data_IF_436319272078
#
_entry.id   IF_436319272078
#
_cell.length_a   1.000
_cell.length_b   1.000
_cell.length_c   1.000
_cell.angle_alpha   90.00
_cell.angle_beta   90.00
_cell.angle_gamma   90.00
#
_symmetry.space_group_name_H-M   'P 1'
#
loop_
_entity.id
_entity.type
_entity.pdbx_description
1 polymer ?
#
# COMPACT_ATOMS: atom_id res chain seq x y z
N UNK A 1 -19.80 -26.35 61.43
CA UNK A 1 -19.23 -27.30 62.36
C UNK A 1 -20.69 -28.17 62.78
N UNK A 2 -20.68 -29.23 62.60
CA UNK A 2 -22.23 -30.38 63.29
C UNK A 2 -21.26 -31.64 62.72
N UNK A 3 -20.93 -32.69 63.70
CA UNK A 3 -21.29 -34.35 63.61
C UNK A 3 -21.61 -34.66 64.91
N UNK A 4 -22.17 -35.87 65.31
CA UNK A 4 -22.61 -36.52 64.58
C UNK A 4 -23.86 -37.58 65.30
N UNK A 5 -24.23 -38.28 65.06
CA UNK A 5 -23.91 -39.59 66.01
C UNK A 5 -24.06 -40.78 65.25
N UNK A 6 -23.11 -41.44 65.79
CA UNK A 6 -22.81 -43.39 65.52
C UNK A 6 -23.86 -43.99 66.44
N UNK A 7 -24.59 -44.97 65.96
CA UNK A 7 -24.17 -46.31 66.04
C UNK A 7 -25.23 -47.11 65.64
N UNK A 8 -25.14 -49.02 65.71
CA UNK A 8 -24.04 -49.81 65.75
C UNK A 8 -24.36 -50.59 64.44
N UNK A 9 -22.95 -51.84 64.43
CA UNK A 9 -22.63 -52.97 64.25
C UNK A 9 -23.19 -54.14 64.62
N UNK A 10 -23.46 -55.05 63.81
CA UNK A 10 -22.73 -56.38 64.46
C UNK A 10 -22.10 -57.47 63.26
N UNK A 11 -20.31 -57.25 63.77
CA UNK A 11 -20.52 -58.83 63.91
C UNK A 11 -21.28 -60.43 63.35
N UNK A 12 -20.22 -61.04 62.57
CA UNK A 12 -18.99 -61.72 62.48
C UNK A 12 -19.39 -63.07 61.46
N UNK A 13 -18.26 -63.87 60.99
CA UNK A 13 -17.02 -64.10 60.35
C UNK A 13 -17.59 -64.58 59.09
N UNK A 14 -16.69 -64.45 57.95
CA UNK A 14 -16.43 -65.23 56.41
C UNK A 14 -15.25 -65.48 55.93
N UNK A 15 -14.59 -66.23 56.58
CA UNK A 15 -13.47 -66.58 55.46
C UNK A 15 -13.74 -67.10 54.35
N UNK A 16 -13.77 -66.32 53.31
CA UNK A 16 -13.93 -66.77 51.85
C UNK A 16 -13.08 -66.36 50.93
N UNK A 17 -12.19 -67.34 51.09
CA UNK A 17 -11.37 -67.81 49.66
C UNK A 17 -11.35 -66.32 49.40
N UNK A 18 -9.79 -66.38 48.65
CA UNK A 18 -9.61 -65.19 47.33
C UNK A 18 -9.67 -65.64 46.00
N UNK A 19 -11.31 -65.50 45.74
CA UNK A 19 -12.00 -65.55 44.39
C UNK A 19 -10.63 -65.13 43.56
N UNK A 20 -10.03 -65.79 42.87
CA UNK A 20 -9.44 -65.64 41.32
C UNK A 20 -10.29 -65.08 40.26
N UNK A 21 -9.63 -64.03 39.86
CA UNK A 21 -10.49 -63.25 38.95
C UNK A 21 -10.86 -64.24 37.84
N UNK A 22 -12.19 -64.14 37.57
CA UNK A 22 -12.44 -65.25 36.69
C UNK A 22 -12.23 -65.10 35.20
N UNK A 23 -12.39 -65.39 33.97
CA UNK A 23 -12.33 -64.79 32.61
C UNK A 23 -12.29 -64.01 32.44
N UNK A 24 -13.72 -63.49 32.62
CA UNK A 24 -14.21 -62.63 32.15
C UNK A 24 -13.45 -61.46 32.88
N UNK A 25 -13.28 -60.96 34.45
CA UNK A 25 -12.36 -59.94 34.64
C UNK A 25 -11.07 -59.36 34.11
N UNK A 26 -10.53 -60.76 33.90
CA UNK A 26 -9.01 -60.62 32.52
C UNK A 26 -9.31 -59.63 31.27
N UNK A 27 -10.48 -60.30 30.79
CA UNK A 27 -11.48 -59.93 29.64
C UNK A 27 -11.95 -58.62 29.50
N UNK A 28 -11.94 -57.71 30.14
CA UNK A 28 -12.27 -56.74 30.52
C UNK A 28 -11.51 -55.73 30.83
N UNK A 29 -10.62 -56.37 31.58
CA UNK A 29 -9.09 -55.53 31.89
C UNK A 29 -8.24 -55.56 30.41
N UNK A 30 -8.16 -56.26 29.72
CA UNK A 30 -7.77 -56.59 28.26
C UNK A 30 -8.41 -55.78 27.40
N UNK A 31 -9.85 -55.62 27.09
CA UNK A 31 -10.47 -55.01 26.40
C UNK A 31 -10.44 -53.08 27.18
N UNK A 32 -10.54 -52.98 27.96
CA UNK A 32 -9.92 -51.57 28.58
C UNK A 32 -8.70 -51.30 28.39
N UNK A 33 -7.61 -52.12 28.38
CA UNK A 33 -5.99 -51.49 27.75
C UNK A 33 -6.44 -51.50 26.20
N UNK A 34 -6.74 -52.46 25.41
CA UNK A 34 -6.96 -51.81 24.06
C UNK A 34 -7.88 -50.78 23.88
N UNK A 35 -8.93 -50.13 24.57
CA UNK A 35 -9.69 -49.19 24.44
C UNK A 35 -9.00 -48.15 24.88
N UNK A 36 -8.10 -48.47 25.69
CA UNK A 36 -7.02 -47.47 25.84
C UNK A 36 -6.14 -46.92 24.89
N UNK A 37 -5.74 -47.81 24.24
CA UNK A 37 -4.54 -47.86 22.71
C UNK A 37 -5.19 -47.38 21.94
N UNK A 38 -6.59 -47.51 21.62
CA UNK A 38 -7.49 -47.36 20.28
C UNK A 38 -8.28 -45.67 20.81
N UNK A 39 -8.37 -44.89 21.72
CA UNK A 39 -8.01 -43.44 22.05
C UNK A 39 -6.91 -42.53 21.35
N UNK A 40 -5.89 -43.15 20.70
CA UNK A 40 -4.52 -42.15 20.20
C UNK A 40 -4.80 -41.49 18.80
N UNK A 41 -5.98 -42.02 18.07
CA UNK A 41 -6.02 -41.60 16.29
C UNK A 41 -6.80 -39.87 17.02
N UNK A 42 -7.59 -40.08 17.99
CA UNK A 42 -8.45 -38.65 17.74
C UNK A 42 -7.58 -37.66 18.71
N UNK A 43 -6.49 -37.81 19.56
CA UNK A 43 -5.93 -36.84 20.22
C UNK A 43 -4.82 -36.27 18.82
N UNK A 44 -4.25 -37.30 18.41
CA UNK A 44 -3.67 -37.05 17.26
C UNK A 44 -4.33 -35.99 15.89
N UNK A 45 -5.73 -36.69 16.09
CA UNK A 45 -6.68 -35.93 14.83
C UNK A 45 -6.72 -34.46 15.20
N UNK A 46 -7.64 -34.00 16.86
CA UNK A 46 -7.52 -32.64 17.20
C UNK A 46 -6.25 -31.94 17.46
N UNK A 47 -4.84 -33.02 17.25
CA UNK A 47 -3.70 -31.82 17.34
C UNK A 47 -3.09 -31.55 15.45
N UNK A 48 -4.21 -32.02 14.83
CA UNK A 48 -4.11 -31.69 13.70
C UNK A 48 -4.88 -30.33 13.21
N UNK A 49 -5.91 -30.51 13.78
CA UNK A 49 -7.24 -29.57 13.91
C UNK A 49 -6.54 -28.21 14.29
N UNK A 50 -6.04 -28.42 15.52
CA UNK A 50 -5.35 -27.11 16.55
C UNK A 50 -3.97 -26.33 15.52
N UNK A 51 -2.94 -27.62 14.53
CA UNK A 51 -2.33 -27.02 14.34
C UNK A 51 -2.81 -26.39 13.09
N UNK A 52 -3.71 -26.48 12.02
CA UNK A 52 -4.54 -26.02 10.82
C UNK A 52 -5.08 -24.85 11.19
N UNK A 53 -5.74 -25.04 12.30
CA UNK A 53 -6.24 -23.63 12.57
C UNK A 53 -5.88 -22.25 13.32
N UNK A 54 -4.07 -22.86 13.63
CA UNK A 54 -3.06 -21.94 14.18
C UNK A 54 -2.42 -21.70 12.40
N UNK A 55 -2.26 -22.43 11.66
CA UNK A 55 -1.32 -21.82 10.01
C UNK A 55 -2.94 -20.81 9.72
N UNK A 56 -4.03 -21.17 9.44
CA UNK A 56 -5.19 -20.67 9.06
C UNK A 56 -5.07 -19.25 9.78
N UNK A 57 -4.90 -18.86 11.12
CA UNK A 57 -4.87 -17.92 11.61
C UNK A 57 -3.54 -16.97 11.17
N UNK A 58 -2.60 -17.32 10.72
CA UNK A 58 -1.53 -17.56 10.95
C UNK A 58 -1.28 -16.41 9.13
N UNK A 59 -1.85 -17.14 8.42
CA UNK A 59 -2.16 -16.94 6.54
C UNK A 59 -3.47 -15.37 6.63
N UNK A 60 -4.57 -15.84 7.50
CA UNK A 60 -5.20 -14.24 8.03
C UNK A 60 -4.61 -13.32 8.34
N UNK A 61 -3.67 -13.33 9.28
CA UNK A 61 -2.98 -12.36 9.91
C UNK A 61 -1.88 -11.64 8.48
N UNK A 62 -1.21 -12.09 8.44
CA UNK A 62 0.08 -12.16 7.21
C UNK A 62 -1.07 -11.49 6.25
N UNK A 63 -2.23 -11.98 5.35
CA UNK A 63 -2.89 -11.06 4.26
C UNK A 63 -3.67 -9.83 5.07
N UNK A 64 -3.86 -9.89 5.98
CA UNK A 64 -4.35 -8.38 6.42
C UNK A 64 -3.32 -7.38 6.75
N UNK A 65 -1.68 -8.05 7.07
CA UNK A 65 -0.95 -7.27 6.95
C UNK A 65 -0.45 -6.65 5.81
N UNK A 66 -0.60 -7.76 4.90
CA UNK A 66 0.06 -7.51 2.99
C UNK A 66 -0.93 -6.19 2.48
N UNK A 67 -2.61 -6.27 2.97
CA UNK A 67 -3.89 -5.44 2.59
C UNK A 67 -3.46 -4.37 3.23
N UNK A 68 -3.05 -3.92 4.77
CA UNK A 68 -2.58 -2.80 5.63
C UNK A 68 -1.88 -2.00 4.23
N UNK A 69 -0.75 -3.00 3.83
CA UNK A 69 0.57 -2.21 3.21
C UNK A 69 -0.14 -1.61 2.05
N UNK A 70 -0.78 -2.54 1.52
CA UNK A 70 -1.31 -1.86 0.41
C UNK A 70 -1.95 -1.24 0.08
N UNK A 71 -3.10 -0.61 1.29
CA UNK A 71 -4.06 0.75 1.48
C UNK A 71 -2.76 1.83 1.87
N UNK A 72 -1.90 1.63 2.47
CA UNK A 72 -0.90 2.81 2.85
C UNK A 72 -0.05 2.76 1.59
N UNK A 73 0.90 2.21 0.80
CA UNK A 73 0.83 2.53 -0.65
C UNK A 73 0.08 3.33 -1.72
N UNK A 74 -1.46 3.27 -1.66
CA UNK A 74 -2.66 3.90 -2.55
C UNK A 74 -2.58 4.98 -2.30
N UNK A 75 -2.50 5.03 -0.85
CA UNK A 75 -2.77 6.25 -0.04
C UNK A 75 -1.46 7.39 -0.19
N UNK A 76 -0.58 6.97 0.05
CA UNK A 76 0.72 7.41 -0.71
C UNK A 76 0.64 8.18 -2.24
N UNK A 77 0.38 7.13 -3.12
CA UNK A 77 0.65 7.18 -4.30
C UNK A 77 -0.56 8.32 -4.76
N UNK A 78 -1.59 7.84 -4.10
CA UNK A 78 -2.66 9.21 -4.75
C UNK A 78 -2.02 10.85 -4.50
N UNK A 79 -1.87 10.78 -2.28
CA UNK A 79 -1.09 11.86 -2.36
C UNK A 79 -0.04 12.30 -3.32
N UNK A 80 0.56 12.32 -3.36
CA UNK A 80 2.27 12.10 -4.37
C UNK A 80 1.11 12.67 -5.61
N UNK A 81 0.31 11.81 -6.25
CA UNK A 81 -0.10 12.28 -7.98
C UNK A 81 -0.71 13.46 -7.60
N UNK A 82 -1.29 13.93 -6.46
CA UNK A 82 -2.65 15.19 -6.15
C UNK A 82 -1.35 16.25 -6.28
N UNK A 83 -0.17 16.00 -5.00
CA UNK A 83 0.76 17.38 -5.27
C UNK A 83 1.65 17.25 -6.66
N UNK A 84 1.73 16.03 -7.69
CA UNK A 84 2.07 16.69 -8.76
C UNK A 84 1.34 17.20 -9.99
N UNK A 85 0.17 17.17 -9.81
CA UNK A 85 -1.24 17.86 -10.11
C UNK A 85 -0.76 19.23 -9.82
N UNK A 86 -0.91 19.58 -8.66
CA UNK A 86 -0.69 21.03 -8.41
C UNK A 86 0.72 21.71 -8.68
N UNK A 87 1.63 21.01 -8.78
CA UNK A 87 2.95 21.59 -9.46
C UNK A 87 2.61 21.69 -10.98
N UNK A 88 2.10 20.67 -11.67
CA UNK A 88 1.27 20.75 -13.22
C UNK A 88 0.65 21.75 -13.08
N UNK A 89 -0.22 22.39 -12.23
CA UNK A 89 -1.88 23.22 -12.54
C UNK A 89 -0.59 24.38 -12.41
N UNK A 90 0.55 24.83 -11.50
CA UNK A 90 1.33 26.07 -11.09
C UNK A 90 2.60 26.03 -12.57
N UNK A 91 2.42 24.98 -13.03
CA UNK A 91 3.60 25.20 -14.91
C UNK A 91 2.53 25.53 -15.59
N UNK A 92 1.61 25.51 -15.43
CA UNK A 92 0.58 25.70 -16.87
C UNK A 92 0.30 27.14 -16.59
N UNK A 93 0.09 27.40 -15.25
CA UNK A 93 -0.22 29.08 -14.94
C UNK A 93 0.71 30.01 -15.24
N UNK A 94 2.37 29.47 -14.91
CA UNK A 94 3.48 30.01 -15.32
C UNK A 94 3.90 30.25 -17.46
N UNK A 95 3.12 29.02 -17.77
CA UNK A 95 3.45 29.22 -19.47
C UNK A 95 1.37 29.42 -19.66
N UNK A 96 0.89 30.59 -19.70
CA UNK A 96 -0.47 30.58 -20.75
C UNK A 96 -0.46 30.70 -21.57
N UNK A 97 0.56 30.41 -22.59
CA UNK A 97 0.49 30.70 -24.20
C UNK A 97 0.74 29.41 -24.69
N UNK A 98 1.45 28.64 -23.67
CA UNK A 98 1.85 27.22 -24.60
C UNK A 98 0.91 26.00 -23.87
N UNK A 99 -0.08 26.21 -22.74
CA UNK A 99 -0.09 25.42 -22.16
C UNK A 99 -1.59 24.94 -22.31
N UNK A 100 -2.29 23.59 -22.55
CA UNK A 100 -3.32 23.24 -23.37
C UNK A 100 -3.92 21.97 -22.81
N UNK A 101 -5.05 21.66 -22.67
CA UNK A 101 -5.76 20.56 -22.40
C UNK A 101 -6.33 19.80 -23.04
N UNK A 102 -5.94 18.48 -23.26
CA UNK A 102 -6.76 17.38 -24.68
C UNK A 102 -7.21 16.41 -24.17
N UNK A 103 -8.69 16.24 -24.14
CA UNK A 103 -9.24 14.99 -23.79
C UNK A 103 -8.00 13.55 -24.69
N UNK A 104 -7.95 12.40 -23.95
CA UNK A 104 -7.39 11.77 -23.84
C UNK A 104 -7.61 10.47 -24.89
N UNK A 105 -7.33 10.46 -26.43
CA UNK A 105 -8.20 9.73 -27.43
C UNK A 105 -8.57 8.49 -26.96
N UNK A 106 -9.91 8.78 -27.44
CA UNK A 106 -10.67 7.16 -27.35
C UNK A 106 -11.27 7.13 -26.10
N UNK A 107 -10.91 7.72 -25.29
CA UNK A 107 -11.59 7.68 -23.56
C UNK A 107 -12.72 8.76 -23.90
N UNK A 108 -13.89 8.38 -23.48
CA UNK A 108 -15.19 9.18 -23.20
C UNK A 108 -15.08 11.07 -22.46
N UNK A 109 -15.84 11.64 -22.58
CA UNK A 109 -15.88 13.13 -22.80
C UNK A 109 -14.98 13.40 -20.82
N UNK A 110 -15.82 11.61 -19.88
CA UNK A 110 -15.14 11.77 -18.77
C UNK A 110 -13.72 10.99 -18.58
N UNK A 111 -12.91 11.09 -19.79
CA UNK A 111 -11.87 10.04 -20.04
C UNK A 111 -10.40 10.70 -19.15
N UNK A 112 -9.59 10.30 -19.14
CA UNK A 112 -7.77 10.68 -18.94
C UNK A 112 -8.22 12.23 -19.63
N UNK A 113 -7.48 13.46 -19.34
CA UNK A 113 -7.00 13.94 -20.07
C UNK A 113 -5.27 14.26 -19.87
N UNK A 114 -5.01 15.17 -21.34
CA UNK A 114 -3.52 15.33 -21.27
C UNK A 114 -3.21 16.93 -20.75
N UNK A 115 -2.51 17.21 -19.82
CA UNK A 115 -2.10 18.37 -19.93
C UNK A 115 -0.77 18.24 -20.95
N UNK A 116 -0.86 19.54 -22.05
CA UNK A 116 0.03 19.81 -22.95
C UNK A 116 1.01 21.04 -22.93
N UNK A 117 1.89 21.15 -22.47
CA UNK A 117 2.69 22.41 -22.46
C UNK A 117 4.06 22.39 -23.57
N UNK A 118 4.61 23.31 -24.24
CA UNK A 118 5.58 23.57 -24.87
C UNK A 118 6.33 24.28 -24.28
N UNK A 119 7.97 23.32 -24.29
CA UNK A 119 9.20 23.97 -23.39
C UNK A 119 10.37 23.87 -23.59
N UNK A 120 11.17 24.73 -24.38
CA UNK A 120 11.98 24.37 -25.04
C UNK A 120 11.99 23.60 -26.92
N UNK A 121 11.36 24.33 -27.27
CA UNK A 121 10.23 23.96 -28.73
C UNK A 121 9.99 22.45 -28.82
N UNK A 122 9.64 21.64 -27.42
CA UNK A 122 9.02 20.42 -27.67
C UNK A 122 7.92 20.07 -27.14
N UNK A 123 6.80 19.63 -27.18
CA UNK A 123 5.85 19.80 -26.55
C UNK A 123 5.81 18.65 -25.20
N UNK A 124 5.61 18.84 -24.27
CA UNK A 124 5.36 17.35 -22.98
C UNK A 124 4.48 17.49 -22.32
N UNK A 125 4.02 16.03 -22.67
CA UNK A 125 2.53 15.66 -21.78
C UNK A 125 2.09 14.96 -20.86
N UNK A 126 1.26 15.31 -20.15
CA UNK A 126 1.30 14.77 -18.90
C UNK A 126 -0.40 14.22 -18.36
N UNK A 127 -0.60 12.77 -18.64
CA UNK A 127 -1.40 12.40 -17.78
C UNK A 127 -2.43 12.74 -16.67
N UNK A 128 -4.12 13.12 -16.32
CA UNK A 128 -4.44 14.33 -15.35
C UNK A 128 -4.77 13.36 -15.21
N UNK A 129 -5.78 13.10 -13.60
CA UNK A 129 -6.77 12.44 -12.94
C UNK A 129 -7.97 13.21 -13.35
N UNK A 130 -9.17 12.74 -13.76
CA UNK A 130 -10.17 13.19 -13.76
C UNK A 130 -10.83 14.16 -12.46
N UNK A 131 -10.42 13.64 -11.39
CA UNK A 131 -10.80 14.09 -10.28
C UNK A 131 -9.35 15.56 -10.22
N UNK A 132 -8.80 15.87 -10.58
CA UNK A 132 -7.50 17.04 -10.35
C UNK A 132 -8.01 17.86 -11.30
N UNK A 133 -9.08 17.80 -12.49
CA UNK A 133 -8.74 18.78 -13.90
C UNK A 133 -9.52 19.91 -13.09
N UNK A 134 -10.55 20.51 -12.19
CA UNK A 134 -10.59 21.53 -11.25
C UNK A 134 -9.34 22.52 -11.35
N UNK A 135 -8.62 22.40 -11.19
CA UNK A 135 -6.97 22.97 -10.36
C UNK A 135 -6.43 23.46 -12.23
N UNK A 136 -6.80 22.96 -13.32
CA UNK A 136 -6.67 23.50 -14.91
C UNK A 136 -7.74 24.43 -14.96
N UNK A 137 -8.43 25.06 -14.26
CA UNK A 137 -9.74 25.76 -14.59
C UNK A 137 -9.08 27.37 -15.70
N UNK A 138 -7.86 27.62 -15.36
CA UNK A 138 -7.38 28.68 -16.13
C UNK A 138 -6.97 28.59 -17.22
N UNK A 139 -6.33 26.86 -17.54
CA UNK A 139 -5.81 26.73 -18.94
C UNK A 139 -6.84 26.24 -19.79
N UNK A 140 -6.32 26.67 -20.88
CA UNK A 140 -7.71 26.60 -22.86
C UNK A 140 -7.57 25.15 -23.02
N UNK A 141 -9.15 24.56 -23.49
CA UNK A 141 -9.35 23.08 -23.69
C UNK A 141 -9.05 23.43 -25.22
N UNK A 142 -8.23 22.35 -26.07
CA UNK A 142 -8.25 22.12 -27.60
C UNK A 142 -8.88 20.77 -27.60
N UNK A 143 -9.25 20.65 -28.77
CA UNK A 143 -9.72 19.48 -29.59
C UNK A 143 -8.25 18.70 -29.55
N UNK A 144 -8.54 17.55 -29.73
CA UNK A 144 -7.08 16.31 -29.72
C UNK A 144 -6.41 16.28 -30.87
N UNK A 145 -5.96 17.03 -31.27
CA UNK A 145 -5.07 16.92 -32.74
C UNK A 145 -4.69 15.57 -32.73
N UNK A 146 -4.52 14.68 -33.33
CA UNK A 146 -4.12 13.57 -33.49
C UNK A 146 -2.76 13.44 -33.49
N UNK A 147 -1.93 13.37 -32.74
CA UNK A 147 -0.28 13.48 -33.26
C UNK A 147 0.24 12.38 -34.07
N UNK A 148 0.28 13.15 -35.27
CA UNK A 148 1.36 12.21 -36.62
C UNK A 148 2.90 12.13 -35.54
N UNK A 149 2.90 11.57 -34.25
CA UNK A 149 3.90 11.32 -33.46
C UNK A 149 4.79 9.82 -33.81
N UNK A 150 5.86 10.11 -33.91
CA UNK A 150 6.91 8.61 -33.57
C UNK A 150 7.11 8.84 -31.95
N UNK A 151 7.26 6.99 -31.94
CA UNK A 151 7.32 6.66 -30.83
C UNK A 151 8.06 7.81 -29.67
N UNK A 152 7.26 7.34 -28.32
CA UNK A 152 7.61 8.19 -27.42
C UNK A 152 9.29 8.87 -27.27
N UNK A 153 9.59 9.90 -27.74
CA UNK A 153 10.55 10.31 -27.01
C UNK A 153 10.85 10.57 -25.96
N UNK A 154 11.88 10.25 -25.01
CA UNK A 154 12.32 10.04 -23.41
C UNK A 154 12.05 11.47 -22.55
N UNK A 155 10.47 11.92 -22.78
CA UNK A 155 10.69 13.45 -22.16
C UNK A 155 11.27 13.59 -20.95
N UNK A 156 11.46 12.61 -19.98
CA UNK A 156 11.84 12.61 -18.83
C UNK A 156 13.94 13.20 -18.77
N UNK A 157 14.38 12.26 -19.40
CA UNK A 157 15.89 13.26 -20.27
C UNK A 157 15.26 14.40 -21.10
N UNK A 158 14.29 14.56 -21.85
CA UNK A 158 13.89 16.04 -22.48
C UNK A 158 13.84 17.35 -21.26
N UNK A 159 13.41 16.90 -20.13
CA UNK A 159 12.72 17.90 -19.29
C UNK A 159 14.62 17.96 -18.59
N UNK A 160 14.99 16.28 -18.34
CA UNK A 160 16.27 16.80 -17.30
C UNK A 160 17.38 17.85 -18.12
N UNK A 161 17.53 17.77 -19.41
CA UNK A 161 18.58 17.88 -20.20
C UNK A 161 18.08 19.66 -20.02
N UNK A 162 16.78 20.24 -20.16
CA UNK A 162 16.21 21.46 -20.34
C UNK A 162 16.34 22.19 -19.19
N UNK A 163 16.45 21.84 -18.15
CA UNK A 163 16.34 22.28 -16.87
C UNK A 163 17.46 22.53 -16.36
N UNK A 164 18.85 21.17 -16.65
CA UNK A 164 20.16 21.65 -16.34
C UNK A 164 20.25 22.71 -17.12
N UNK A 165 20.38 22.94 -18.52
CA UNK A 165 20.69 24.55 -19.60
C UNK A 165 19.97 25.38 -18.59
N UNK A 166 19.40 25.60 -18.27
CA UNK A 166 18.31 26.65 -17.87
C UNK A 166 19.16 27.39 -16.34
N UNK A 167 19.51 26.32 -15.56
CA UNK A 167 20.27 26.36 -14.36
C UNK A 167 21.77 27.13 -14.55
N UNK A 168 22.10 26.46 -15.29
CA UNK A 168 23.77 27.12 -16.36
C UNK A 168 23.52 28.53 -16.64
N UNK A 169 22.42 29.00 -17.43
CA UNK A 169 22.00 30.14 -17.88
C UNK A 169 21.92 31.49 -16.85
N UNK A 170 21.64 31.33 -15.88
CA UNK A 170 21.55 31.84 -14.80
C UNK A 170 22.61 31.97 -13.90
N UNK A 171 23.58 31.15 -14.16
CA UNK A 171 25.43 31.35 -13.77
C UNK A 171 25.97 31.75 -14.82
N UNK A 172 25.57 32.24 -16.22
CA UNK A 172 26.83 32.42 -16.68
C UNK A 172 26.12 34.14 -16.96
N UNK A 173 24.73 34.13 -17.26
CA UNK A 173 24.02 35.46 -17.24
C UNK A 173 23.57 36.58 -15.58
N UNK A 174 23.77 35.41 -14.58
CA UNK A 174 23.66 36.34 -12.89
C UNK A 174 25.10 37.00 -12.89
N UNK A 175 26.26 35.94 -13.36
CA UNK A 175 27.49 36.94 -13.06
C UNK A 175 28.06 38.34 -13.75
N UNK A 176 27.08 38.31 -14.84
CA UNK A 176 27.34 39.22 -15.51
C UNK A 176 26.65 40.93 -14.69
N UNK A 177 25.39 41.08 -14.31
CA UNK A 177 25.19 42.12 -13.51
C UNK A 177 26.05 42.43 -12.57
N UNK A 178 26.52 41.60 -11.38
CA UNK A 178 27.52 42.37 -10.65
C UNK A 178 28.43 42.92 -11.17
N UNK A 179 28.67 42.69 -12.36
CA UNK A 179 30.06 43.23 -13.69
C UNK A 179 29.18 44.70 -13.63
N UNK A 180 27.95 44.72 -14.23
CA UNK A 180 27.41 45.92 -14.29
C UNK A 180 27.12 46.82 -13.14
N UNK A 181 26.94 46.21 -12.36
CA UNK A 181 26.81 47.60 -10.98
C UNK A 181 28.34 47.74 -10.45
N UNK A 182 29.64 47.23 -10.92
CA UNK A 182 30.39 47.90 -10.41
C UNK A 182 31.26 48.68 -11.48
N UNK A 183 30.47 48.79 -12.72
CA UNK A 183 30.89 49.36 -14.16
C UNK A 183 30.03 50.66 -14.06
N UNK A 184 28.96 51.24 -13.28
CA UNK A 184 28.03 52.38 -13.13
C UNK A 184 28.60 53.48 -11.78
N UNK A 185 29.52 54.25 -12.04
CA UNK A 185 29.97 55.16 -11.34
C UNK A 185 28.65 55.87 -11.01
N UNK A 186 28.06 55.86 -9.94
CA UNK A 186 27.22 56.85 -8.71
C UNK A 186 27.43 58.72 -9.43
N UNK A 187 26.52 58.95 -10.25
CA UNK A 187 26.40 60.38 -10.60
C UNK A 187 26.30 61.12 -9.28
N UNK A 188 27.12 62.11 -9.12
CA UNK A 188 26.95 62.79 -8.34
C UNK A 188 26.14 64.22 -8.40
N UNK A 189 24.99 64.11 -7.35
CA UNK A 189 23.88 65.12 -8.29
C UNK A 189 22.69 65.14 -6.99
N UNK A 190 23.30 65.26 -5.25
CA UNK A 190 22.11 65.70 -4.99
C UNK A 190 22.37 67.64 -4.64
N UNK A 191 21.26 68.24 -4.79
CA UNK A 191 20.56 69.44 -4.72
C UNK A 191 20.60 69.49 -2.88
#
# INVERSE_FOLDING_TARGET
MSSPPSDPLPDVPGTGHPRNPGPLGRAVAVLWRALRRRGKPLARRAGSWQRLGHDLDACRQERDRWRRHADSYERELTRTRHERAHLLAWLAALHPSSAVLTPDVGSGPDGPHLLCVEAGGRQLSWGLAPADLPLFAHVPYAQPVIPDSPAPVDQTAHIRRHTRLLAMEGTLFGATAETWAAVMPLRPGEH
#
